data_IF_713219972286
#
_entry.id   IF_713219972286
#
_cell.length_a   1.000
_cell.length_b   1.000
_cell.length_c   1.000
_cell.angle_alpha   90.00
_cell.angle_beta   90.00
_cell.angle_gamma   90.00
#
_symmetry.space_group_name_H-M   'P 1'
#
loop_
_entity.id
_entity.type
_entity.pdbx_description
1 polymer ?
#
# COMPACT_ATOMS: atom_id res chain seq x y z
N UNK A 1 -14.57 6.65 11.88
CA UNK A 1 -14.69 6.32 10.30
C UNK A 1 -13.33 7.13 9.55
N UNK A 2 -12.36 6.76 8.93
CA UNK A 2 -11.01 7.48 9.01
C UNK A 2 -12.03 9.12 8.06
N UNK A 3 -11.17 9.92 8.16
CA UNK A 3 -11.25 11.30 8.25
C UNK A 3 -10.60 11.36 6.98
N UNK A 4 -11.41 11.74 5.65
CA UNK A 4 -10.90 11.89 4.28
C UNK A 4 -10.10 13.51 4.38
N UNK A 5 -8.95 13.85 3.95
CA UNK A 5 -8.27 14.80 3.88
C UNK A 5 -8.79 15.79 2.08
N UNK A 6 -9.08 15.01 1.51
CA UNK A 6 -9.79 15.53 0.23
C UNK A 6 -10.93 15.07 -0.02
N UNK A 7 -11.70 16.22 -0.14
CA UNK A 7 -13.08 15.92 0.02
C UNK A 7 -13.53 16.67 -1.60
N UNK A 8 -13.23 17.35 -1.93
CA UNK A 8 -13.33 18.45 -3.72
C UNK A 8 -12.70 18.12 -4.50
N UNK A 9 -13.04 18.53 -5.43
CA UNK A 9 -11.86 18.74 -6.58
C UNK A 9 -10.76 19.61 -6.42
N UNK A 10 -9.26 18.74 -6.14
CA UNK A 10 -7.96 19.38 -5.71
C UNK A 10 -7.25 19.38 -6.86
N UNK A 11 -6.76 20.58 -7.30
CA UNK A 11 -5.30 20.08 -7.98
C UNK A 11 -4.47 20.41 -6.77
N UNK A 12 -3.66 19.09 -7.33
CA UNK A 12 -1.87 19.25 -6.19
C UNK A 12 -1.03 18.61 -7.36
N UNK A 13 -0.03 19.29 -7.16
CA UNK A 13 1.73 18.66 -7.58
C UNK A 13 2.36 18.13 -6.68
N UNK A 14 2.34 16.79 -7.29
CA UNK A 14 2.21 15.32 -6.04
C UNK A 14 3.32 14.63 -7.51
N UNK A 15 4.18 13.75 -6.64
CA UNK A 15 5.11 12.26 -7.27
C UNK A 15 3.59 11.29 -6.92
N UNK A 16 4.00 10.50 -7.92
CA UNK A 16 3.44 9.30 -8.28
C UNK A 16 3.23 8.69 -6.51
N UNK A 17 3.88 8.16 -6.18
CA UNK A 17 4.24 7.71 -4.83
C UNK A 17 3.14 8.57 -3.69
N UNK A 18 3.19 9.31 -3.40
CA UNK A 18 2.42 10.77 -2.57
C UNK A 18 0.97 10.80 -2.94
N UNK A 19 0.96 10.77 -4.55
CA UNK A 19 -0.87 10.36 -5.07
C UNK A 19 -1.42 8.90 -4.71
N UNK A 20 -0.45 8.01 -4.58
CA UNK A 20 -0.74 6.42 -4.46
C UNK A 20 -1.74 7.11 -2.93
N UNK A 21 -0.85 7.65 -1.59
CA UNK A 21 -1.07 7.65 -0.44
C UNK A 21 -2.65 8.73 -0.16
N UNK A 22 -1.91 9.41 -0.70
CA UNK A 22 -3.75 10.04 -1.11
C UNK A 22 -4.67 9.46 -1.36
N UNK A 23 -5.21 9.12 -2.66
CA UNK A 23 -5.56 8.33 -3.02
C UNK A 23 -6.25 7.13 -2.37
N UNK A 24 -5.28 6.44 -1.42
CA UNK A 24 -6.26 5.38 -0.66
C UNK A 24 -7.10 5.68 1.04
N UNK A 25 -6.15 7.58 1.27
CA UNK A 25 -6.81 8.15 1.84
C UNK A 25 -8.14 8.58 1.66
N UNK A 26 -8.58 8.87 0.17
CA UNK A 26 -9.63 9.44 -0.96
C UNK A 26 -10.56 8.10 -0.71
N UNK A 27 -10.22 7.07 -0.83
CA UNK A 27 -10.63 5.99 -0.98
C UNK A 27 -10.92 5.39 0.54
N UNK A 28 -10.45 6.25 1.65
CA UNK A 28 -10.72 5.73 2.97
C UNK A 28 -10.39 4.23 3.39
N UNK A 29 -9.11 4.06 3.20
CA UNK A 29 -8.48 3.73 3.25
C UNK A 29 -7.85 3.08 4.98
N UNK A 30 -8.11 2.56 5.88
CA UNK A 30 -7.82 2.71 7.53
C UNK A 30 -6.88 2.18 7.87
N UNK A 31 -5.65 0.94 6.98
CA UNK A 31 -4.85 0.85 7.18
C UNK A 31 -3.63 0.14 6.55
N UNK A 32 -2.20 0.92 6.83
CA UNK A 32 -1.89 0.03 5.47
C UNK A 32 -0.49 -0.48 6.35
N UNK A 33 -0.25 -1.82 5.78
CA UNK A 33 0.79 -2.88 6.43
C UNK A 33 1.99 -3.07 5.07
N UNK A 34 3.38 -2.63 5.63
CA UNK A 34 4.12 -2.20 4.80
C UNK A 34 5.56 -2.82 5.24
N UNK A 35 6.32 -3.15 4.23
CA UNK A 35 7.74 -3.02 4.46
C UNK A 35 8.68 -2.18 3.65
N UNK A 36 9.75 -1.57 4.17
CA UNK A 36 10.36 -0.37 3.23
C UNK A 36 11.46 -1.28 2.10
N UNK A 37 11.01 -0.76 1.11
CA UNK A 37 11.61 -1.01 -0.70
C UNK A 37 11.55 0.20 -1.32
N UNK A 38 12.96 0.51 -1.90
CA UNK A 38 13.02 1.70 -2.63
C UNK A 38 12.58 1.09 -3.85
N UNK A 39 11.58 2.21 -4.91
CA UNK A 39 11.39 3.48 -4.50
C UNK A 39 9.82 3.56 -3.92
N UNK A 40 9.28 2.60 -3.18
CA UNK A 40 7.89 2.60 -2.49
C UNK A 40 8.22 3.79 -1.07
N UNK A 41 9.08 3.20 -0.58
CA UNK A 41 9.24 3.97 0.62
C UNK A 41 8.83 5.53 0.68
N UNK A 42 8.35 6.53 0.03
CA UNK A 42 7.75 7.66 -0.38
C UNK A 42 6.15 7.42 -0.15
N UNK A 43 5.37 6.24 -0.12
CA UNK A 43 4.10 6.04 -0.06
C UNK A 43 4.10 5.79 1.49
N UNK A 44 4.95 5.01 1.81
CA UNK A 44 5.02 4.69 3.63
C UNK A 44 4.83 5.88 4.63
N UNK A 45 6.18 7.10 3.57
CA UNK A 45 6.79 8.48 4.37
C UNK A 45 5.44 9.58 4.07
N UNK A 46 4.51 9.71 3.14
CA UNK A 46 3.72 10.12 3.21
C UNK A 46 1.97 9.89 3.57
N UNK A 47 2.05 8.13 4.05
CA UNK A 47 0.95 8.12 4.80
C UNK A 47 1.21 8.21 6.14
N UNK A 48 2.53 8.00 6.42
CA UNK A 48 2.79 8.26 7.91
C UNK A 48 2.37 9.76 7.94
N UNK A 49 2.65 11.12 7.34
CA UNK A 49 2.47 12.50 7.46
C UNK A 49 0.54 12.60 7.48
N UNK A 50 0.25 11.49 6.76
CA UNK A 50 -1.23 11.72 7.01
C UNK A 50 -1.66 11.19 7.83
N UNK A 51 -1.56 10.24 8.88
CA UNK A 51 -2.03 9.63 10.05
C UNK A 51 -2.37 10.72 11.39
N UNK A 52 -1.99 11.53 11.30
CA UNK A 52 -2.31 12.09 12.50
C UNK A 52 -3.56 13.29 12.24
N UNK A 53 -3.99 13.20 10.82
CA UNK A 53 -5.17 13.96 10.36
C UNK A 53 -6.14 12.88 10.24
N UNK A 54 -6.15 11.54 10.16
CA UNK A 54 -7.18 10.75 9.17
C UNK A 54 -7.37 10.05 9.80
N UNK A 55 -7.13 9.58 11.15
CA UNK A 55 -7.34 8.53 12.09
C UNK A 55 -6.91 6.79 11.52
N UNK A 56 -6.17 6.85 10.51
CA UNK A 56 -5.86 5.76 9.98
C UNK A 56 -4.96 5.27 10.44
N UNK A 57 -4.27 3.94 10.53
CA UNK A 57 -3.26 3.06 10.88
C UNK A 57 -2.25 3.06 10.08
N UNK A 58 -0.67 2.45 10.35
CA UNK A 58 0.07 1.76 10.04
C UNK A 58 1.00 0.90 10.49
N UNK A 59 1.37 -0.20 10.26
CA UNK A 59 2.59 -1.20 10.76
C UNK A 59 3.78 -1.38 9.60
N UNK A 60 4.62 -1.04 9.91
CA UNK A 60 5.65 -1.65 9.68
C UNK A 60 5.98 -2.79 9.50
N UNK A 61 6.30 -3.73 9.05
CA UNK A 61 6.43 -5.39 8.78
C UNK A 61 8.07 -5.88 8.86
N UNK A 62 8.04 -6.88 9.60
CA UNK A 62 9.54 -7.43 9.38
C UNK A 62 10.25 -7.38 7.95
N UNK A 63 9.11 -8.10 6.91
CA UNK A 63 9.28 -8.36 5.68
C UNK A 63 7.91 -8.26 5.21
N UNK A 64 8.03 -8.46 3.75
CA UNK A 64 6.96 -8.30 2.52
C UNK A 64 5.71 -9.31 2.40
N UNK A 65 6.54 -10.43 3.16
CA UNK A 65 5.65 -12.69 3.22
C UNK A 65 4.85 -11.55 4.38
N UNK A 66 5.38 -10.81 5.66
CA UNK A 66 4.41 -10.65 6.93
C UNK A 66 3.57 -8.94 6.86
N UNK A 67 3.87 -8.20 5.33
CA UNK A 67 3.26 -7.13 4.73
C UNK A 67 1.84 -7.52 4.20
N UNK A 68 2.24 -8.78 3.41
CA UNK A 68 1.26 -9.09 2.20
C UNK A 68 0.07 -10.14 3.34
N UNK A 69 0.43 -10.91 4.68
CA UNK A 69 -0.55 -11.53 5.33
C UNK A 69 -1.27 -10.89 6.13
N UNK A 70 -0.58 -9.72 7.01
CA UNK A 70 -0.74 -9.02 7.88
C UNK A 70 -2.10 -7.71 7.08
N UNK A 71 -1.65 -7.72 5.63
CA UNK A 71 -2.82 -6.68 4.85
C UNK A 71 -4.39 -7.79 4.70
N UNK A 72 -4.20 -8.88 4.45
CA UNK A 72 -4.72 -9.94 4.59
C UNK A 72 -5.71 -10.18 5.72
N UNK A 73 -5.02 -10.20 7.14
CA UNK A 73 -5.57 -10.55 8.49
C UNK A 73 -6.28 -9.09 8.40
N UNK A 74 -6.34 -7.73 8.38
CA UNK A 74 -6.56 -6.63 8.41
C UNK A 74 -7.96 -6.18 7.68
N UNK A 75 -7.88 -6.91 6.25
CA UNK A 75 -9.14 -6.82 5.48
C UNK A 75 -10.26 -8.55 5.89
N UNK A 76 -9.72 -8.98 6.67
CA UNK A 76 -10.42 -9.95 7.59
C UNK A 76 -11.25 -9.41 8.65
N UNK A 77 -10.87 -8.87 9.36
CA UNK A 77 -11.13 -8.34 10.33
C UNK A 77 -12.35 -6.69 10.34
N UNK A 78 -12.41 -6.53 9.03
CA UNK A 78 -13.42 -6.12 8.71
C UNK A 78 -12.88 -3.91 7.75
N UNK A 79 -11.17 -4.53 7.88
CA UNK A 79 -10.55 -3.00 7.58
C UNK A 79 -10.32 -2.92 6.06
N UNK A 80 -10.80 -1.45 6.05
CA UNK A 80 -9.83 -1.09 4.37
C UNK A 80 -8.51 -1.08 4.02
N UNK A 81 -7.92 -2.30 4.32
CA UNK A 81 -6.27 -2.30 4.30
C UNK A 81 -5.86 -2.46 2.62
N UNK A 82 -4.58 -1.99 3.02
CA UNK A 82 -3.80 -1.98 2.14
C UNK A 82 -1.97 -1.91 1.80
N UNK A 83 -1.42 -2.74 0.74
CA UNK A 83 0.21 -2.45 1.03
C UNK A 83 0.57 -1.72 0.05
N UNK A 84 2.00 -1.97 -0.30
CA UNK A 84 2.57 -1.34 -1.03
C UNK A 84 4.02 -1.70 -1.16
N UNK A 85 4.81 -2.16 -2.40
CA UNK A 85 6.16 -3.00 -2.63
C UNK A 85 6.53 -2.39 -3.85
N UNK A 86 7.78 -3.40 -4.17
CA UNK A 86 8.44 -2.53 -5.59
C UNK A 86 9.67 -4.31 -5.84
N UNK A 87 8.70 -4.41 -7.35
CA UNK A 87 10.28 -5.38 -7.55
C UNK A 87 10.68 -6.90 -6.46
N UNK A 88 11.46 -6.79 -6.24
CA UNK A 88 11.34 -8.19 -5.31
C UNK A 88 10.62 -8.31 -4.40
N UNK A 89 10.17 -7.39 -3.79
CA UNK A 89 9.51 -7.54 -2.46
C UNK A 89 8.10 -8.38 -2.98
N UNK A 90 7.79 -7.34 -4.40
CA UNK A 90 6.20 -7.63 -4.86
C UNK A 90 6.26 -9.58 -5.05
N UNK A 91 7.76 -10.14 -5.40
CA UNK A 91 7.66 -11.73 -5.81
C UNK A 91 7.32 -12.18 -4.16
N UNK A 92 7.98 -11.83 -3.49
CA UNK A 92 8.34 -12.49 -2.21
C UNK A 92 7.12 -12.53 -1.61
N UNK A 93 6.02 -11.58 -1.84
CA UNK A 93 4.60 -11.49 -1.51
C UNK A 93 3.99 -12.24 -2.62
N UNK A 94 4.25 -12.91 -3.39
CA UNK A 94 3.30 -13.79 -4.13
C UNK A 94 2.85 -14.88 -3.62
N UNK A 95 2.88 -15.47 -1.95
CA UNK A 95 1.57 -16.46 -1.74
C UNK A 95 1.36 -15.10 -0.92
N UNK A 96 1.37 -14.31 -0.44
CA UNK A 96 0.00 -13.70 0.43
C UNK A 96 -1.29 -13.47 -0.72
N UNK A 97 -0.52 -13.15 -2.38
CA UNK A 97 -1.37 -12.62 -3.30
C UNK A 97 -2.04 -13.79 -3.78
N UNK A 98 -2.16 -14.82 -3.88
CA UNK A 98 -2.29 -16.09 -4.43
C UNK A 98 -3.02 -16.48 -3.68
N UNK A 99 -2.85 -16.48 -1.96
CA UNK A 99 -3.95 -17.04 -1.01
C UNK A 99 -5.15 -15.95 -1.01
N UNK A 100 -4.60 -14.45 -1.12
CA UNK A 100 -5.65 -13.36 -1.38
C UNK A 100 -6.90 -13.60 -2.52
N UNK A 101 -6.49 -14.44 -3.26
CA UNK A 101 -6.77 -14.70 -5.07
C UNK A 101 -7.87 -15.74 -4.62
N UNK A 102 -6.96 -16.71 -3.53
CA UNK A 102 -8.21 -17.94 -3.85
C UNK A 102 -9.01 -17.62 -2.35
N UNK A 103 -8.59 -17.14 -1.42
CA UNK A 103 -9.98 -16.35 -0.35
C UNK A 103 -10.86 -15.74 -0.79
N UNK A 104 -10.87 -14.84 -2.04
CA UNK A 104 -11.62 -14.21 -2.76
C UNK A 104 -11.65 -12.93 -1.90
N UNK A 105 -10.46 -12.44 -1.22
CA UNK A 105 -9.93 -11.37 -0.59
C UNK A 105 -9.97 -10.19 -1.63
N UNK A 106 -10.39 -9.02 -0.99
CA UNK A 106 -10.18 -7.51 -2.25
C UNK A 106 -8.90 -6.59 -1.77
N UNK A 107 -7.85 -7.76 -1.87
CA UNK A 107 -6.13 -7.26 -1.62
C UNK A 107 -5.98 -6.34 -2.63
N UNK A 108 -5.27 -5.07 -1.69
CA UNK A 108 -4.72 -3.97 -2.80
C UNK A 108 -3.31 -3.82 -2.44
N UNK A 109 -2.45 -4.23 -3.81
CA UNK A 109 -0.89 -3.62 -3.56
C UNK A 109 -0.57 -2.87 -4.18
N UNK A 110 -0.02 -1.88 -3.88
CA UNK A 110 0.71 -0.89 -4.89
C UNK A 110 2.13 -1.02 -5.41
N UNK A 111 2.42 -1.96 -6.47
CA UNK A 111 3.78 -2.09 -6.80
C UNK A 111 4.37 -1.13 -8.09
N UNK A 112 5.69 -0.67 -6.93
CA UNK A 112 6.03 0.31 -8.26
C UNK A 112 7.65 -0.20 -8.42
N UNK A 113 7.63 0.46 -9.82
CA UNK A 113 8.27 -0.05 -11.20
C UNK A 113 9.25 0.20 -10.70
N UNK A 114 10.29 -1.10 -10.74
CA UNK A 114 11.90 -0.17 -10.68
C UNK A 114 12.38 -1.60 -11.85
N UNK A 115 13.60 -1.37 -12.47
CA UNK A 115 14.78 -1.53 -13.26
C UNK A 115 15.21 -3.05 -12.05
N UNK A 116 15.83 -4.17 -12.88
CA UNK A 116 15.85 -4.92 -12.05
C UNK A 116 15.62 -6.73 -12.22
N UNK A 117 16.04 -7.79 -11.76
CA UNK A 117 16.00 -9.01 -12.65
C UNK A 117 14.73 -9.78 -11.98
N UNK A 118 13.80 -9.28 -11.28
CA UNK A 118 12.66 -9.70 -10.34
C UNK A 118 11.09 -8.68 -10.73
N UNK A 119 11.59 -7.72 -11.22
CA UNK A 119 10.77 -6.64 -11.31
C UNK A 119 9.97 -6.52 -12.78
N UNK A 120 8.88 -6.36 -12.75
CA UNK A 120 8.15 -5.71 -14.00
C UNK A 120 9.01 -4.52 -14.45
N UNK A 121 9.87 -4.86 -15.30
CA UNK A 121 10.60 -3.81 -15.95
C UNK A 121 9.74 -2.83 -16.88
N UNK A 122 9.53 -1.48 -15.88
CA UNK A 122 8.58 -0.74 -17.74
C UNK A 122 9.75 -0.60 -18.95
N UNK A 123 8.70 -1.35 -20.09
CA UNK A 123 9.77 -1.80 -20.70
C UNK A 123 9.37 -0.32 -21.75
N UNK A 124 10.40 0.00 -22.42
CA UNK A 124 10.04 1.60 -23.16
C UNK A 124 9.24 1.20 -24.62
#
# INVERSE_FOLDING_TARGET
MVKKLITEDTRMFLTGNETIAYAANAAEAEFMYGYPITPQNEIMHTWCKLLPKTEAGFLQTEDEISAGFSTIGGILAGKRAFTATAGPGNVIMQDAQSMAEMMRIPFVCADIQRGGPSTATVIY
#
